data_IF_408190857129
#
_entry.id   IF_408190857129
#
_cell.length_a   1.000
_cell.length_b   1.000
_cell.length_c   1.000
_cell.angle_alpha   90.00
_cell.angle_beta   90.00
_cell.angle_gamma   90.00
#
_symmetry.space_group_name_H-M   'P 1'
#
loop_
_entity.id
_entity.type
_entity.pdbx_description
1 polymer ?
#
# COMPACT_ATOMS: atom_id res chain seq x y z
N UNK A 1 4.66 13.03 8.00
CA UNK A 1 3.31 13.12 9.31
C UNK A 1 2.26 13.51 9.70
N UNK A 2 1.62 14.51 10.65
CA UNK A 2 0.42 14.51 10.52
C UNK A 2 -0.24 15.18 9.44
N UNK A 3 -0.68 15.54 8.98
CA UNK A 3 -1.44 15.80 7.92
C UNK A 3 -2.43 14.48 6.82
N UNK A 4 -0.96 13.34 7.13
CA UNK A 4 -1.82 11.98 6.54
C UNK A 4 -2.46 11.40 7.34
N UNK A 5 -2.64 11.82 9.06
CA UNK A 5 -3.12 11.52 9.85
C UNK A 5 -4.97 12.00 9.75
N UNK A 6 -4.73 13.59 9.13
CA UNK A 6 -6.50 13.96 9.31
C UNK A 6 -7.28 13.33 7.76
N UNK A 7 -6.81 12.74 7.36
CA UNK A 7 -7.54 11.88 6.24
C UNK A 7 -8.00 10.82 6.74
N UNK A 8 -9.13 10.68 7.34
CA UNK A 8 -10.19 9.44 7.35
C UNK A 8 -10.15 8.65 6.29
N UNK A 9 -10.13 7.49 6.71
CA UNK A 9 -10.45 6.37 5.75
C UNK A 9 -10.83 4.78 6.65
N UNK A 10 -12.15 4.02 5.49
CA UNK A 10 -12.65 3.18 6.13
C UNK A 10 -11.00 1.85 5.89
N UNK A 11 -10.58 1.85 7.08
CA UNK A 11 -9.88 0.25 6.98
C UNK A 11 -10.39 -1.38 7.42
N UNK A 12 -10.40 -1.85 6.15
CA UNK A 12 -10.60 -2.95 6.39
C UNK A 12 -10.46 -4.19 6.33
N UNK A 13 -9.88 -4.67 7.76
CA UNK A 13 -8.67 -6.07 8.20
C UNK A 13 -9.77 -7.54 7.88
N UNK A 14 -8.80 -8.08 7.30
CA UNK A 14 -9.76 -9.61 6.98
C UNK A 14 -8.29 -10.55 6.99
N UNK A 15 -8.60 -11.67 7.78
CA UNK A 15 -7.95 -12.82 7.81
C UNK A 15 -8.42 -13.95 7.66
N UNK A 16 -8.10 -15.26 6.80
CA UNK A 16 -8.73 -16.31 6.09
C UNK A 16 -8.48 -17.03 7.40
N UNK A 17 -9.95 -17.78 7.99
CA UNK A 17 -10.31 -18.75 8.90
C UNK A 17 -9.03 -19.70 8.72
N UNK A 18 -8.62 -19.95 10.07
CA UNK A 18 -7.51 -21.48 10.20
C UNK A 18 -8.00 -22.75 9.60
N UNK A 19 -9.27 -23.14 9.21
CA UNK A 19 -9.93 -24.09 8.85
C UNK A 19 -9.88 -23.89 7.08
N UNK A 20 -9.53 -23.38 6.92
CA UNK A 20 -9.54 -22.63 5.14
C UNK A 20 -7.79 -23.32 4.54
N UNK A 21 -6.63 -23.16 5.33
CA UNK A 21 -5.52 -23.76 5.18
C UNK A 21 -5.22 -25.54 4.86
N UNK A 22 -5.88 -26.09 5.41
CA UNK A 22 -5.67 -27.85 5.20
C UNK A 22 -6.32 -27.83 4.19
N UNK A 23 -7.75 -27.38 3.74
CA UNK A 23 -8.41 -27.45 2.41
C UNK A 23 -7.69 -26.93 1.31
N UNK A 24 -7.31 -25.71 1.70
CA UNK A 24 -6.43 -25.16 0.06
C UNK A 24 -5.09 -25.86 -0.05
N UNK A 25 -4.45 -26.20 0.88
CA UNK A 25 -3.24 -27.52 0.76
C UNK A 25 -3.50 -28.57 0.85
N UNK A 26 -4.66 -28.99 0.69
CA UNK A 26 -5.10 -30.42 0.15
C UNK A 26 -5.77 -30.17 -1.96
N UNK A 27 -6.03 -29.12 -1.52
CA UNK A 27 -6.60 -28.72 -2.62
C UNK A 27 -4.97 -28.43 -4.31
N UNK A 28 -4.05 -27.79 -3.44
CA UNK A 28 -2.70 -27.50 -4.26
C UNK A 28 -2.09 -28.69 -4.07
N UNK A 29 -2.41 -30.24 -4.04
CA UNK A 29 -1.72 -31.16 -3.74
C UNK A 29 -0.23 -30.93 -2.55
N UNK A 30 -0.37 -30.04 -2.02
CA UNK A 30 1.07 -29.79 -1.27
C UNK A 30 0.92 -31.04 0.18
N UNK A 31 2.30 -31.59 0.31
CA UNK A 31 2.71 -32.62 1.17
C UNK A 31 3.45 -32.07 1.93
N UNK A 32 3.94 -30.90 2.17
CA UNK A 32 4.53 -30.42 3.53
C UNK A 32 4.07 -29.89 4.31
N UNK A 33 4.66 -29.05 5.19
CA UNK A 33 4.25 -28.77 6.69
C UNK A 33 3.42 -27.35 6.53
N UNK A 34 2.29 -27.68 7.37
CA UNK A 34 0.99 -26.49 6.96
C UNK A 34 1.38 -25.37 7.32
N UNK A 35 2.37 -25.31 7.99
CA UNK A 35 2.96 -23.55 8.90
C UNK A 35 3.48 -23.23 7.71
N UNK A 36 4.68 -24.13 6.93
CA UNK A 36 5.26 -23.44 6.15
C UNK A 36 4.76 -23.37 4.55
N UNK A 37 3.71 -23.97 4.22
CA UNK A 37 2.46 -24.16 3.22
C UNK A 37 2.19 -22.35 3.32
N UNK A 38 1.44 -22.41 4.82
CA UNK A 38 0.58 -20.90 4.53
C UNK A 38 1.56 -19.80 4.64
N UNK A 39 2.59 -19.67 4.92
CA UNK A 39 3.62 -18.73 4.91
C UNK A 39 3.61 -18.61 3.89
N UNK A 40 3.98 -19.33 2.77
CA UNK A 40 4.42 -19.30 1.46
C UNK A 40 3.55 -18.73 0.49
N UNK A 41 1.80 -18.92 0.91
CA UNK A 41 0.68 -18.93 0.43
C UNK A 41 0.37 -17.15 0.56
N UNK A 42 0.92 -16.58 2.16
CA UNK A 42 0.97 -15.23 2.01
C UNK A 42 1.97 -14.74 1.57
N UNK A 43 3.37 -14.88 1.38
CA UNK A 43 4.08 -14.12 0.43
C UNK A 43 3.85 -14.22 -0.58
N UNK A 44 3.12 -15.34 -1.97
CA UNK A 44 2.57 -15.46 -2.56
C UNK A 44 1.34 -14.52 -2.61
N UNK A 45 0.57 -14.05 -2.10
CA UNK A 45 -0.27 -13.34 -1.90
C UNK A 45 0.04 -11.79 -2.38
N UNK A 46 1.00 -11.37 -1.44
CA UNK A 46 1.84 -10.18 -1.23
C UNK A 46 2.26 -10.13 -2.20
N UNK A 47 2.91 -10.70 -3.14
CA UNK A 47 3.73 -10.12 -4.60
C UNK A 47 2.68 -10.61 -5.26
N UNK A 48 1.27 -11.12 -5.74
CA UNK A 48 0.36 -10.81 -6.60
C UNK A 48 -0.51 -9.00 -6.45
N UNK A 49 -0.75 -8.93 -4.59
CA UNK A 49 -1.13 -7.69 -4.67
C UNK A 49 0.03 -6.84 -5.40
N UNK A 50 1.34 -6.91 -5.01
CA UNK A 50 2.35 -5.74 -5.69
C UNK A 50 1.61 -5.80 -7.25
N UNK A 51 1.69 -6.54 -7.72
CA UNK A 51 2.04 -7.16 -9.38
C UNK A 51 0.19 -6.66 -9.84
N UNK A 52 -0.93 -7.04 -9.18
CA UNK A 52 -2.23 -6.73 -9.38
C UNK A 52 -3.10 -5.83 -8.88
N UNK A 53 -2.42 -4.86 -7.72
CA UNK A 53 -3.16 -4.43 -7.15
C UNK A 53 -3.73 -3.10 -7.14
N UNK A 54 -3.07 -2.64 -8.45
CA UNK A 54 -3.28 -0.88 -9.29
C UNK A 54 -4.56 -1.53 -9.74
N UNK A 55 -4.96 -2.80 -10.31
CA UNK A 55 -6.40 -3.13 -10.96
C UNK A 55 -7.44 -2.66 -10.08
N UNK A 56 -7.21 -2.84 -8.53
CA UNK A 56 -8.25 -2.72 -7.31
C UNK A 56 -8.52 -0.96 -7.57
N UNK A 57 -7.50 -0.31 -7.25
CA UNK A 57 -7.64 1.26 -7.78
C UNK A 57 -7.90 1.87 -9.01
N UNK A 58 -7.87 0.85 -10.12
CA UNK A 58 -8.59 1.34 -11.30
C UNK A 58 -10.20 1.19 -11.23
N UNK A 59 -10.21 -0.26 -10.89
CA UNK A 59 -11.96 -0.20 -10.72
C UNK A 59 -12.33 0.58 -9.98
N UNK A 60 -12.02 0.81 -8.33
CA UNK A 60 -12.64 1.19 -7.32
C UNK A 60 -12.23 2.42 -6.88
N UNK A 61 -11.34 2.84 -7.38
CA UNK A 61 -10.53 4.40 -6.73
C UNK A 61 -11.61 5.54 -7.38
N UNK A 62 -11.92 6.38 -6.37
CA UNK A 62 -13.13 7.28 -6.24
C UNK A 62 -12.68 8.47 -5.44
N UNK A 63 -11.44 8.52 -5.40
CA UNK A 63 -11.05 10.16 -4.66
C UNK A 63 -9.61 10.49 -5.62
N UNK A 64 -9.96 11.54 -6.50
CA UNK A 64 -9.39 12.15 -7.39
C UNK A 64 -9.23 13.58 -7.27
N UNK A 65 -10.21 13.57 -5.95
CA UNK A 65 -10.02 15.33 -5.13
C UNK A 65 -9.54 15.45 -3.56
N UNK A 66 -8.98 16.81 -3.52
CA UNK A 66 -9.03 17.12 -1.97
C UNK A 66 -8.79 18.54 -2.00
N UNK A 67 -9.34 18.78 -0.57
CA UNK A 67 -9.41 19.87 -0.23
C UNK A 67 -7.75 21.34 -0.38
N UNK A 68 -7.97 22.42 -0.79
CA UNK A 68 -7.31 22.84 -1.07
C UNK A 68 -6.10 23.36 0.80
N UNK A 69 -7.30 23.70 1.44
CA UNK A 69 -6.28 23.44 3.02
C UNK A 69 -5.79 22.81 3.52
N UNK A 70 -5.71 21.36 2.73
CA UNK A 70 -4.77 19.82 2.85
C UNK A 70 -3.74 20.29 2.29
N UNK A 71 -3.43 21.14 1.42
CA UNK A 71 -2.67 21.75 0.34
C UNK A 71 -1.67 22.58 1.11
N UNK A 72 -2.23 23.50 1.91
CA UNK A 72 -1.33 24.92 1.79
C UNK A 72 0.23 25.05 2.82
N UNK A 73 0.30 23.66 3.03
CA UNK A 73 1.83 23.54 4.51
C UNK A 73 2.75 23.35 4.26
N UNK A 74 2.97 21.81 2.36
CA UNK A 74 3.68 21.39 2.49
C UNK A 74 4.07 21.18 1.13
N UNK A 75 3.19 20.93 0.41
CA UNK A 75 2.94 20.47 -1.15
C UNK A 75 2.90 21.27 -2.56
N UNK A 76 3.65 22.32 -2.19
CA UNK A 76 4.14 23.24 -3.16
C UNK A 76 4.68 22.89 -4.73
N UNK A 77 5.28 21.56 -4.66
CA UNK A 77 5.28 21.02 -6.00
C UNK A 77 4.27 19.88 -6.36
N UNK A 78 3.63 19.44 -5.35
CA UNK A 78 2.88 18.35 -5.90
C UNK A 78 1.08 19.41 -6.18
N UNK A 79 0.83 20.68 -5.86
CA UNK A 79 -0.10 21.59 -5.61
C UNK A 79 -0.34 21.94 -7.03
N UNK A 80 1.07 22.03 -8.39
CA UNK A 80 1.40 22.75 -9.43
C UNK A 80 0.75 21.60 -10.65
N UNK A 81 0.56 20.08 -10.90
CA UNK A 81 -0.32 18.84 -10.55
C UNK A 81 -1.48 18.68 -10.39
N UNK A 82 -2.26 19.72 -9.42
CA UNK A 82 -3.66 19.75 -9.46
C UNK A 82 -4.34 20.82 -10.56
N UNK A 83 -5.74 20.34 -10.70
CA UNK A 83 -6.36 21.66 -11.12
C UNK A 83 -7.07 21.72 -10.01
N UNK A 84 -8.04 23.26 -10.17
CA UNK A 84 -9.09 23.70 -9.61
C UNK A 84 -10.65 22.81 -9.72
N UNK A 85 -10.81 22.25 -8.59
CA UNK A 85 -12.18 21.69 -9.41
C UNK A 85 -13.54 22.53 -8.48
N UNK A 86 -13.36 23.37 -7.69
CA UNK A 86 -14.33 24.54 -7.30
C UNK A 86 -13.07 25.75 -6.20
N UNK A 87 -14.06 26.62 -5.38
CA UNK A 87 -12.99 27.66 -4.57
C UNK A 87 -12.48 26.73 -3.33
N UNK A 88 -12.99 25.55 -2.71
CA UNK A 88 -12.03 24.78 -1.72
C UNK A 88 -11.74 23.64 -1.99
N UNK A 89 -11.47 23.02 -3.18
CA UNK A 89 -10.97 21.88 -3.46
C UNK A 89 -9.99 21.87 -5.07
N UNK A 90 -9.27 21.07 -5.01
CA UNK A 90 -8.21 20.76 -6.31
C UNK A 90 -8.63 18.68 -6.62
N UNK A 91 -8.33 18.73 -7.73
CA UNK A 91 -8.39 17.43 -8.23
C UNK A 91 -6.97 17.15 -9.27
N UNK A 92 -6.99 15.89 -9.42
CA UNK A 92 -5.91 15.45 -10.48
C UNK A 92 -6.64 14.42 -11.92
N UNK A 93 -6.83 14.81 -12.58
CA UNK A 93 -7.44 14.14 -13.81
C UNK A 93 -7.08 12.64 -14.10
N UNK A 94 -8.04 11.80 -13.89
CA UNK A 94 -7.56 10.12 -14.08
C UNK A 94 -7.05 9.85 -12.92
N UNK A 95 -6.87 10.49 -12.36
CA UNK A 95 -6.18 9.85 -10.78
C UNK A 95 -7.35 9.32 -10.08
N UNK A 96 -7.18 7.90 -9.64
CA UNK A 96 -7.98 7.18 -9.02
C UNK A 96 -8.26 7.20 -7.79
N UNK A 97 -7.21 7.36 -7.10
CA UNK A 97 -6.69 7.87 -5.82
C UNK A 97 -5.39 8.48 -5.07
N UNK A 98 -5.93 9.76 -5.01
CA UNK A 98 -5.04 11.26 -4.12
C UNK A 98 -4.43 10.49 -3.14
N UNK A 99 -4.84 9.70 -2.21
CA UNK A 99 -4.51 8.92 -1.03
C UNK A 99 -3.58 8.05 -1.36
N UNK A 100 -3.46 7.59 -2.52
CA UNK A 100 -2.47 6.15 -2.51
C UNK A 100 -1.04 6.92 -3.76
N UNK A 101 -1.40 8.17 -3.83
CA UNK A 101 -0.28 8.79 -4.58
C UNK A 101 0.68 9.67 -3.68
N UNK A 102 1.44 10.22 -4.25
CA UNK A 102 2.81 11.10 -2.95
C UNK A 102 2.42 12.05 -2.72
N UNK A 103 0.84 12.77 -2.58
CA UNK A 103 0.16 13.04 -1.82
C UNK A 103 0.31 12.55 -0.70
N UNK A 104 -0.31 11.11 -0.44
CA UNK A 104 -0.83 10.00 0.25
C UNK A 104 0.19 9.81 0.52
N UNK A 105 0.26 8.11 1.03
CA UNK A 105 1.15 7.37 1.29
C UNK A 105 2.62 7.01 0.96
N UNK A 106 2.17 7.16 -0.41
CA UNK A 106 3.59 6.93 -1.37
C UNK A 106 4.77 7.98 -0.61
N UNK A 107 5.85 7.55 0.16
CA UNK A 107 7.10 8.15 0.11
C UNK A 107 8.02 8.03 -0.95
N UNK A 108 8.75 8.70 -1.91
CA UNK A 108 9.89 7.87 -2.75
C UNK A 108 10.94 7.66 -1.48
N UNK A 109 11.10 8.04 -0.76
CA UNK A 109 11.95 7.39 0.43
C UNK A 109 12.21 6.10 0.77
N UNK A 110 10.62 5.70 0.21
CA UNK A 110 10.36 4.13 0.71
C UNK A 110 10.93 3.17 -1.08
N UNK A 111 11.05 4.12 -1.83
CA UNK A 111 11.71 3.72 -3.17
C UNK A 111 13.10 3.59 -3.09
N UNK A 112 13.59 4.26 -1.92
CA UNK A 112 15.10 3.28 -1.99
C UNK A 112 15.56 1.98 -1.11
N UNK A 113 14.69 1.56 -0.27
CA UNK A 113 14.62 0.28 0.22
C UNK A 113 14.03 -1.02 -0.62
N UNK A 114 14.53 -1.70 -0.73
CA UNK A 114 14.43 -3.00 -1.11
C UNK A 114 14.31 -4.01 -0.67
N UNK A 115 12.90 -4.37 -0.33
CA UNK A 115 12.33 -5.46 0.54
C UNK A 115 11.48 -6.23 -0.31
N UNK A 116 12.36 -7.76 0.20
CA UNK A 116 11.99 -9.28 -0.60
C UNK A 116 10.95 -9.72 -0.07
N UNK A 117 9.87 -10.14 -1.19
CA UNK A 117 8.69 -10.64 -0.70
C UNK A 117 8.51 -11.97 -1.46
N UNK A 118 10.19 -12.46 -1.58
CA UNK A 118 10.17 -14.28 -2.12
C UNK A 118 10.20 -14.89 -0.43
N UNK A 119 10.49 -15.24 0.49
CA UNK A 119 10.34 -15.71 1.15
C UNK A 119 10.46 -14.96 2.54
N UNK A 120 9.47 -15.18 4.27
CA UNK A 120 9.63 -14.47 5.40
C UNK A 120 10.59 -14.24 5.93
N UNK A 121 11.86 -14.83 5.88
CA UNK A 121 12.85 -14.80 6.18
C UNK A 121 13.50 -13.31 5.39
N UNK A 122 13.92 -13.74 4.09
CA UNK A 122 14.22 -12.17 3.06
C UNK A 122 13.58 -11.12 3.85
N UNK A 123 12.33 -11.29 3.69
CA UNK A 123 11.20 -9.66 4.55
C UNK A 123 11.92 -9.25 5.70
N UNK A 124 11.66 -10.01 6.54
CA UNK A 124 12.06 -10.03 8.04
C UNK A 124 13.78 -9.34 8.28
N UNK A 125 14.59 -10.04 7.33
CA UNK A 125 15.81 -9.54 6.96
C UNK A 125 15.74 -7.95 6.58
N UNK A 126 15.75 -8.02 5.13
CA UNK A 126 15.16 -6.44 5.12
C UNK A 126 14.78 -5.96 5.40
N UNK A 127 13.31 -5.75 6.02
CA UNK A 127 12.88 -5.04 6.77
C UNK A 127 13.34 -4.51 7.97
N UNK A 128 14.22 -5.69 8.95
CA UNK A 128 15.16 -5.01 10.10
C UNK A 128 15.99 -3.98 9.39
N UNK A 129 16.82 -4.17 8.79
CA UNK A 129 17.70 -3.49 7.97
C UNK A 129 17.08 -1.91 7.68
N UNK A 130 15.96 -1.97 7.20
CA UNK A 130 15.84 -0.68 6.68
C UNK A 130 15.21 -0.03 8.28
N UNK A 131 14.86 -0.61 9.61
CA UNK A 131 14.58 0.44 10.46
C UNK A 131 16.40 0.74 11.07
N UNK A 132 17.10 0.20 10.42
CA UNK A 132 18.32 0.72 11.19
C UNK A 132 18.98 1.88 10.39
N UNK A 133 18.62 2.19 9.31
CA UNK A 133 18.57 3.11 8.51
C UNK A 133 17.79 4.27 9.01
N UNK A 134 19.12 5.52 9.55
CA UNK A 134 18.35 6.84 10.13
C UNK A 134 17.57 7.57 9.21
N UNK A 135 15.90 7.92 9.28
CA UNK A 135 15.62 9.23 8.32
C UNK A 135 15.93 10.51 8.83
N UNK A 136 16.56 10.83 7.79
CA UNK A 136 16.79 12.05 7.57
C UNK A 136 15.02 13.36 6.86
N UNK A 137 14.89 13.86 7.67
CA UNK A 137 13.31 14.57 6.97
C UNK A 137 13.86 15.81 6.08
#
# INVERSE_FOLDING_TARGET
GRCMQVIAGIHFNYSLPEAFWPQYQHFMKNVGDLQSFTTQAYMRMIRNLQRYGWLILYLFGSSPAVSKNFLDSRNSVYSRTLQEFDETSCYKPFATSLRMSEIGYLNPVQSMFHISFNSLEEYIRDLSKATMIPYHE
#
